data_IF_956772664883
#
_entry.id   IF_956772664883
#
_cell.length_a   1.000
_cell.length_b   1.000
_cell.length_c   1.000
_cell.angle_alpha   90.00
_cell.angle_beta   90.00
_cell.angle_gamma   90.00
#
_symmetry.space_group_name_H-M   'P 1'
#
loop_
_entity.id
_entity.type
_entity.pdbx_description
1 polymer ?
#
# COMPACT_ATOMS: atom_id res chain seq x y z
N UNK A 1 16.84 -4.22 -13.74
CA UNK A 1 16.61 -4.61 -12.62
C UNK A 1 15.11 -5.04 -12.79
N UNK A 2 13.73 -3.96 -12.65
CA UNK A 2 12.72 -3.91 -12.90
C UNK A 2 12.38 -5.37 -13.92
N UNK A 3 12.97 -5.33 -15.41
CA UNK A 3 12.55 -5.90 -16.58
C UNK A 3 13.07 -7.68 -15.68
N UNK A 4 13.81 -8.07 -14.98
CA UNK A 4 14.19 -9.12 -14.81
C UNK A 4 13.12 -9.59 -13.61
N UNK A 5 12.66 -8.90 -12.80
CA UNK A 5 11.86 -9.01 -11.66
C UNK A 5 10.27 -9.60 -12.58
N UNK A 6 9.68 -8.49 -13.73
CA UNK A 6 8.88 -8.96 -14.73
C UNK A 6 8.76 -10.21 -15.31
N UNK A 7 9.96 -10.49 -15.46
CA UNK A 7 9.81 -12.09 -15.73
C UNK A 7 9.78 -13.37 -14.85
N UNK A 8 9.89 -13.27 -13.81
CA UNK A 8 9.96 -14.02 -12.33
C UNK A 8 8.93 -14.39 -11.73
N UNK A 9 7.99 -12.76 -11.77
CA UNK A 9 6.66 -12.92 -11.34
C UNK A 9 5.11 -12.87 -12.18
N UNK A 10 5.77 -13.56 -13.33
CA UNK A 10 4.59 -13.76 -14.38
C UNK A 10 3.59 -15.10 -13.64
N UNK A 11 4.20 -16.20 -12.41
CA UNK A 11 3.69 -17.03 -12.18
C UNK A 11 2.18 -16.40 -11.08
N UNK A 12 0.79 -16.23 -11.75
CA UNK A 12 0.20 -16.01 -11.11
C UNK A 12 -0.43 -16.09 -9.59
N UNK A 13 0.28 -15.13 -8.83
CA UNK A 13 -0.38 -14.50 -7.55
C UNK A 13 -1.78 -13.68 -7.95
N UNK A 14 -2.81 -13.89 -8.93
CA UNK A 14 -3.70 -12.47 -9.45
C UNK A 14 -4.84 -12.81 -8.27
N UNK A 15 -5.31 -13.83 -7.19
CA UNK A 15 -6.38 -13.76 -6.55
C UNK A 15 -5.71 -13.78 -5.17
N UNK A 16 -4.98 -13.00 -4.68
CA UNK A 16 -4.74 -12.40 -3.21
C UNK A 16 -4.67 -11.00 -3.14
N UNK A 17 -4.14 -10.23 -4.06
CA UNK A 17 -3.23 -9.25 -4.43
C UNK A 17 -4.89 -8.07 -4.88
N UNK A 18 -6.12 -8.18 -5.03
CA UNK A 18 -7.18 -7.76 -5.87
C UNK A 18 -7.62 -6.64 -3.94
N UNK A 19 -7.35 -5.89 -4.84
CA UNK A 19 -8.23 -4.73 -3.97
C UNK A 19 -9.68 -4.61 -3.41
N UNK A 20 -10.43 -6.16 -3.44
CA UNK A 20 -11.35 -6.78 -2.98
C UNK A 20 -11.12 -7.05 -1.50
N UNK A 21 -10.85 -5.64 -0.56
CA UNK A 21 -11.54 -5.93 0.32
C UNK A 21 -13.00 -5.24 0.29
N UNK A 22 -13.88 -6.32 0.25
CA UNK A 22 -15.31 -6.29 -0.24
C UNK A 22 -15.18 -6.51 1.51
N UNK A 23 -15.25 -5.57 2.40
CA UNK A 23 -15.48 -5.04 3.65
C UNK A 23 -16.78 -5.57 3.65
N UNK A 24 -17.66 -6.26 4.51
CA UNK A 24 -19.21 -6.42 4.50
C UNK A 24 -19.46 -4.76 5.22
N UNK A 25 -18.77 -3.62 5.51
CA UNK A 25 -18.94 -2.68 5.93
C UNK A 25 -19.68 -2.22 4.25
N UNK A 26 -20.70 -2.16 4.53
CA UNK A 26 -21.26 -1.47 3.25
C UNK A 26 -21.27 0.85 3.47
N UNK A 27 -20.93 1.33 2.76
CA UNK A 27 -20.24 2.77 2.84
C UNK A 27 -20.75 3.44 1.74
N UNK A 28 -20.84 5.41 2.16
CA UNK A 28 -20.86 6.05 1.29
C UNK A 28 -19.79 6.33 -0.46
N UNK A 29 -19.82 4.86 -1.19
CA UNK A 29 -18.81 5.20 -2.29
C UNK A 29 -18.94 6.06 -3.20
N UNK A 30 -18.11 6.52 -3.79
CA UNK A 30 -18.46 7.35 -4.90
C UNK A 30 -18.90 6.30 -6.60
N UNK A 31 -19.05 5.02 -6.42
CA UNK A 31 -19.83 3.82 -7.50
C UNK A 31 -20.34 3.64 -7.26
N UNK A 32 -21.66 3.42 -7.81
CA UNK A 32 -23.36 2.81 -8.03
C UNK A 32 -22.48 1.67 -8.23
N UNK A 33 -22.55 0.43 -7.07
CA UNK A 33 -22.66 -0.86 -7.25
C UNK A 33 -23.82 -1.81 -7.92
N UNK A 34 -24.71 -1.48 -7.21
CA UNK A 34 -26.03 -2.25 -7.26
C UNK A 34 -27.00 -1.33 -6.79
N UNK A 35 -28.31 -1.82 -7.21
CA UNK A 35 -29.91 -1.31 -6.61
C UNK A 35 -30.40 -2.60 -6.06
N UNK A 36 -30.97 -1.97 -4.80
CA UNK A 36 -31.85 -3.15 -4.05
C UNK A 36 -32.74 -2.55 -3.51
N UNK A 37 -34.31 -3.34 -2.93
CA UNK A 37 -35.08 -2.70 -2.48
C UNK A 37 -34.71 -2.17 -1.53
N UNK A 38 -35.23 -0.99 -0.36
CA UNK A 38 -35.10 -0.44 0.92
C UNK A 38 -35.50 -1.37 1.90
N UNK A 39 -34.72 -1.70 2.95
CA UNK A 39 -34.86 -1.97 4.26
C UNK A 39 -35.18 -0.60 4.84
N UNK A 40 -36.06 -1.20 6.16
CA UNK A 40 -36.78 0.08 7.55
C UNK A 40 -34.69 0.21 8.07
N UNK A 41 -33.98 1.17 8.18
CA UNK A 41 -33.17 1.86 8.78
C UNK A 41 -32.13 2.06 7.42
N UNK A 42 -32.83 2.28 6.62
CA UNK A 42 -31.83 2.91 5.02
C UNK A 42 -31.43 4.53 5.22
N UNK A 43 -31.11 5.21 4.89
CA UNK A 43 -30.73 6.70 4.42
C UNK A 43 -31.61 6.83 3.19
N UNK A 44 -32.77 7.43 3.27
CA UNK A 44 -33.79 8.07 2.51
C UNK A 44 -33.27 8.60 0.86
N UNK A 45 -32.11 9.25 1.68
CA UNK A 45 -30.91 10.15 0.52
C UNK A 45 -31.11 9.70 -0.16
N UNK A 46 -30.54 8.07 -0.31
CA UNK A 46 -29.84 7.06 -1.82
C UNK A 46 -30.84 6.89 -2.32
N UNK A 47 -31.94 6.65 -1.95
CA UNK A 47 -33.42 6.41 -2.57
C UNK A 47 -33.17 6.44 -4.36
N UNK A 48 -33.13 5.97 -5.12
CA UNK A 48 -33.32 6.00 -6.50
C UNK A 48 -35.01 6.29 -6.95
N UNK A 49 -35.61 7.45 -7.25
CA UNK A 49 -36.71 7.24 -7.81
C UNK A 49 -37.22 7.43 -9.27
N UNK A 50 -36.09 6.92 -10.07
CA UNK A 50 -36.46 6.68 -10.99
C UNK A 50 -36.70 5.10 -11.41
N UNK A 51 -35.77 4.24 -10.79
CA UNK A 51 -35.91 2.74 -10.43
C UNK A 51 -37.35 2.65 -10.06
N UNK A 52 -37.69 3.40 -8.49
CA UNK A 52 -38.67 3.23 -7.72
C UNK A 52 -39.73 3.32 -8.32
N UNK A 53 -39.67 5.14 -9.39
CA UNK A 53 -41.28 4.85 -10.21
C UNK A 53 -41.34 3.94 -11.28
N UNK A 54 -40.94 3.11 -11.48
CA UNK A 54 -40.60 1.84 -12.66
C UNK A 54 -40.83 0.68 -11.94
N UNK A 55 -40.60 0.31 -10.84
CA UNK A 55 -40.85 -1.00 -10.20
C UNK A 55 -41.66 -0.81 -9.13
N UNK A 56 -42.28 0.30 -8.90
CA UNK A 56 -43.52 0.73 -7.52
C UNK A 56 -42.86 0.27 -6.52
N UNK A 57 -41.44 -0.22 -6.40
CA UNK A 57 -41.25 -0.86 -5.16
C UNK A 57 -39.74 0.40 -4.37
N UNK A 58 -39.28 0.99 -3.17
CA UNK A 58 -38.31 1.98 -3.09
C UNK A 58 -37.19 0.79 -3.50
N UNK A 59 -36.46 1.47 -4.22
CA UNK A 59 -34.88 1.23 -4.11
C UNK A 59 -34.01 1.85 -3.80
N UNK A 60 -32.91 1.42 -3.19
CA UNK A 60 -31.80 2.36 -2.60
C UNK A 60 -30.44 2.21 -3.37
N UNK A 61 -29.74 3.13 -3.88
CA UNK A 61 -28.37 3.18 -4.53
C UNK A 61 -27.74 2.33 -3.49
N UNK A 62 -26.93 0.98 -4.03
CA UNK A 62 -26.35 1.19 -3.40
C UNK A 62 -24.92 1.47 -3.80
N UNK A 63 -23.52 1.67 -2.96
CA UNK A 63 -22.22 1.88 -3.71
C UNK A 63 -20.92 1.40 -3.13
N UNK A 64 -20.41 0.84 -4.34
CA UNK A 64 -19.01 0.41 -3.76
C UNK A 64 -17.75 1.51 -3.37
N UNK A 65 -17.63 1.13 -2.13
CA UNK A 65 -16.26 2.10 -1.58
C UNK A 65 -15.00 1.68 -1.84
N UNK A 66 -14.54 2.81 -2.92
CA UNK A 66 -13.52 2.45 -3.59
C UNK A 66 -12.67 2.55 -2.80
N UNK A 67 -11.78 1.94 -2.09
CA UNK A 67 -10.95 2.02 -0.57
C UNK A 67 -9.75 2.08 -1.61
N UNK A 68 -8.94 3.36 -1.86
CA UNK A 68 -7.80 3.02 -2.16
C UNK A 68 -6.46 2.90 -1.13
N UNK A 69 -6.34 1.78 -0.69
CA UNK A 69 -5.65 1.51 0.55
C UNK A 69 -4.22 1.66 0.05
N UNK A 70 -3.39 2.88 0.36
CA UNK A 70 -2.23 2.95 0.33
C UNK A 70 -1.29 1.84 1.16
N UNK A 71 -0.04 1.50 0.74
CA UNK A 71 0.84 0.78 1.51
C UNK A 71 2.23 1.49 1.88
N UNK A 72 2.40 1.02 3.02
CA UNK A 72 3.84 1.94 3.32
C UNK A 72 5.04 1.29 3.40
N UNK A 73 5.98 1.21 3.05
CA UNK A 73 7.43 0.62 3.22
C UNK A 73 7.96 1.18 4.54
N UNK A 74 8.14 0.38 5.68
CA UNK A 74 9.24 1.07 7.08
C UNK A 74 10.55 0.09 6.91
N UNK A 75 11.69 0.84 6.06
CA UNK A 75 12.76 0.46 5.81
C UNK A 75 13.76 0.26 7.03
N UNK A 76 13.72 -0.38 7.46
CA UNK A 76 15.20 -0.17 8.74
C UNK A 76 16.52 -0.54 7.54
N UNK A 77 17.25 0.26 7.23
CA UNK A 77 19.17 0.29 6.67
C UNK A 77 19.63 0.34 7.63
N UNK A 78 19.68 0.46 8.94
CA UNK A 78 20.84 0.66 9.90
C UNK A 78 22.28 -0.50 9.35
N UNK A 79 23.27 -0.49 10.19
CA UNK A 79 24.18 -1.36 10.11
C UNK A 79 24.10 -2.85 10.12
N UNK A 80 23.22 -2.69 11.03
CA UNK A 80 22.27 -4.24 11.43
C UNK A 80 22.44 -5.12 10.21
N UNK A 81 21.61 -4.37 9.04
CA UNK A 81 21.25 -4.99 7.69
C UNK A 81 22.14 -4.92 6.61
N UNK A 82 23.49 -4.64 7.23
CA UNK A 82 24.54 -4.63 6.25
C UNK A 82 25.52 -6.62 6.79
N UNK A 83 24.65 -6.87 7.86
CA UNK A 83 25.22 -8.09 8.44
C UNK A 83 24.83 -9.16 7.03
N UNK A 84 26.29 -9.89 6.65
CA UNK A 84 25.38 -10.77 5.55
C UNK A 84 26.73 -11.24 4.77
N UNK A 85 26.77 -12.86 4.38
CA UNK A 85 27.97 -13.34 4.23
C UNK A 85 28.32 -12.60 2.19
N UNK A 86 29.39 -12.37 2.18
CA UNK A 86 29.96 -11.75 0.82
C UNK A 86 29.16 -11.37 -0.33
N UNK A 87 28.53 -11.96 -0.68
CA UNK A 87 27.60 -12.67 -1.86
C UNK A 87 26.04 -11.84 -1.46
N UNK A 88 25.56 -11.90 -0.78
CA UNK A 88 24.29 -11.63 -0.57
C UNK A 88 23.90 -10.75 0.79
N UNK A 89 24.20 -10.18 0.28
CA UNK A 89 23.28 -8.54 1.73
C UNK A 89 22.16 -7.94 2.16
N UNK A 90 21.59 -8.78 3.71
CA UNK A 90 20.40 -8.27 3.41
C UNK A 90 19.90 -7.10 2.99
N UNK A 91 20.29 -6.32 2.98
CA UNK A 91 20.22 -4.98 1.65
C UNK A 91 19.73 -5.53 0.66
N UNK A 92 19.95 -5.82 -0.34
CA UNK A 92 19.87 -6.51 -1.31
C UNK A 92 18.65 -7.56 -1.74
N UNK A 93 18.38 -8.30 -0.70
CA UNK A 93 17.46 -9.19 -0.55
C UNK A 93 15.77 -8.35 0.17
N UNK A 94 16.25 -7.36 0.55
CA UNK A 94 14.98 -6.31 0.91
C UNK A 94 14.89 -5.49 -0.15
N UNK A 95 15.58 -5.08 -1.13
CA UNK A 95 15.55 -4.44 -2.28
C UNK A 95 14.85 -5.36 -3.19
N UNK A 96 14.93 -6.67 -3.34
CA UNK A 96 14.28 -6.82 -3.71
C UNK A 96 12.80 -7.21 -3.43
N UNK A 97 13.04 -8.02 -2.33
CA UNK A 97 11.49 -7.93 -1.49
C UNK A 97 10.84 -6.77 -1.96
N UNK A 98 11.41 -5.23 -1.73
CA UNK A 98 10.17 -3.91 -1.52
C UNK A 98 10.21 -4.20 -3.14
N UNK A 99 11.13 -4.36 -4.21
CA UNK A 99 10.69 -4.01 -5.66
C UNK A 99 9.62 -4.95 -5.85
N UNK A 100 9.32 -6.42 -5.74
CA UNK A 100 8.65 -7.04 -6.11
C UNK A 100 7.04 -6.48 -5.58
N UNK A 101 7.43 -6.33 -4.29
CA UNK A 101 5.85 -6.11 -3.37
C UNK A 101 5.30 -4.72 -4.23
N UNK A 102 6.14 -3.45 -4.34
CA UNK A 102 5.79 -2.18 -4.95
C UNK A 102 5.39 -2.26 -6.17
N UNK A 103 6.00 -2.92 -7.02
CA UNK A 103 5.25 -3.73 -8.59
C UNK A 103 3.79 -4.47 -8.45
N UNK A 104 3.65 -5.16 -7.39
CA UNK A 104 2.60 -5.72 -7.17
C UNK A 104 1.30 -4.75 -7.19
N UNK A 105 1.88 -4.36 -5.74
CA UNK A 105 0.54 -3.21 -5.30
C UNK A 105 0.10 -1.86 -6.32
N UNK A 106 1.44 -1.70 -7.41
CA UNK A 106 1.27 -0.50 -7.81
C UNK A 106 0.89 -0.74 -9.38
N UNK A 107 0.72 -1.95 -9.63
CA UNK A 107 0.36 -2.57 -10.80
C UNK A 107 -1.49 -2.69 -11.14
N UNK A 108 -1.92 -2.67 -9.72
CA UNK A 108 -3.52 -2.45 -9.53
C UNK A 108 -3.82 -1.16 -8.93
N UNK A 109 -3.20 -0.17 -9.38
CA UNK A 109 -3.35 1.33 -8.91
C UNK A 109 -3.33 1.79 -7.11
N UNK A 110 -2.87 1.16 -6.44
CA UNK A 110 -2.15 1.19 -5.47
C UNK A 110 -1.31 2.22 -5.29
N UNK A 111 -1.16 3.22 -4.24
CA UNK A 111 -0.68 4.13 -3.64
C UNK A 111 0.69 3.27 -2.95
N UNK A 112 1.77 3.63 -3.48
CA UNK A 112 3.22 3.36 -2.07
C UNK A 112 3.44 3.93 -1.81
N UNK A 113 4.29 4.62 -0.19
CA UNK A 113 4.70 5.47 0.62
C UNK A 113 5.95 4.39 1.25
N UNK A 114 6.61 5.35 1.43
CA UNK A 114 8.25 4.77 2.22
C UNK A 114 8.46 5.33 3.37
N UNK A 115 8.93 5.08 4.15
CA UNK A 115 10.03 5.70 5.42
C UNK A 115 11.27 4.76 5.35
N UNK A 116 12.37 5.32 5.42
CA UNK A 116 13.97 4.99 5.63
C UNK A 116 14.25 5.06 6.95
N UNK A 117 15.39 3.98 7.05
CA UNK A 117 15.61 4.41 8.88
C UNK A 117 17.33 4.27 8.46
N UNK A 118 18.00 4.89 9.37
CA UNK A 118 19.63 4.75 9.77
C UNK A 118 20.19 4.32 11.06
N UNK A 119 20.75 6.06 11.01
CA UNK A 119 20.82 6.50 12.40
C UNK A 119 19.33 7.30 12.74
N UNK A 120 18.62 7.35 12.43
CA UNK A 120 17.17 8.34 12.57
C UNK A 120 16.06 7.93 11.23
N UNK A 121 14.79 8.36 11.09
CA UNK A 121 14.30 8.37 9.86
C UNK A 121 14.78 9.94 8.94
N UNK A 122 15.29 9.79 7.92
CA UNK A 122 16.03 10.25 7.21
C UNK A 122 15.71 10.69 5.79
N UNK A 123 14.51 9.78 5.44
CA UNK A 123 13.85 10.00 4.42
C UNK A 123 12.46 9.42 4.24
N UNK A 124 11.45 10.64 3.79
CA UNK A 124 9.93 10.03 4.32
C UNK A 124 9.23 10.24 2.64
N UNK A 125 8.96 9.11 2.15
CA UNK A 125 8.79 8.90 0.42
C UNK A 125 6.72 9.13 0.97
N UNK A 126 6.27 9.86 0.47
CA UNK A 126 4.87 10.01 0.63
C UNK A 126 4.08 9.07 -0.42
N UNK A 127 2.98 8.58 0.20
CA UNK A 127 2.50 7.47 -1.19
C UNK A 127 2.06 7.92 -2.29
N UNK A 128 2.74 7.47 -3.47
CA UNK A 128 1.96 7.71 -4.83
C UNK A 128 2.14 6.69 -5.67
N UNK A 129 1.34 7.09 -6.84
CA UNK A 129 1.38 5.29 -7.71
C UNK A 129 2.62 5.89 -8.87
N UNK A 130 2.53 4.76 -9.50
CA UNK A 130 3.80 5.16 -10.79
C UNK A 130 4.56 4.54 -10.87
N UNK A 131 5.49 3.84 -11.99
CA UNK A 131 6.08 3.11 -12.14
C UNK A 131 7.81 3.81 -11.47
N UNK A 132 7.42 5.21 -11.88
CA UNK A 132 8.55 6.33 -11.43
C UNK A 132 8.92 6.55 -10.28
N UNK A 133 7.84 6.46 -9.56
CA UNK A 133 8.04 6.37 -8.02
C UNK A 133 8.61 4.80 -7.03
N UNK A 134 8.16 4.27 -7.79
CA UNK A 134 8.92 2.24 -7.47
C UNK A 134 10.53 2.42 -8.14
N UNK A 135 10.49 3.05 -8.80
CA UNK A 135 12.23 3.29 -9.30
C UNK A 135 12.71 4.12 -8.63
N UNK A 136 12.06 5.56 -7.92
CA UNK A 136 12.78 6.19 -6.87
C UNK A 136 13.21 5.78 -5.21
N UNK A 137 12.21 5.13 -5.31
CA UNK A 137 12.05 3.74 -3.95
C UNK A 137 12.83 3.20 -3.90
N UNK A 138 13.32 2.21 -4.82
CA UNK A 138 14.26 1.41 -5.45
C UNK A 138 16.01 1.90 -5.51
N UNK A 139 16.24 3.24 -5.92
CA UNK A 139 17.29 4.12 -5.97
C UNK A 139 17.22 4.60 -4.88
N UNK A 140 16.78 5.21 -3.95
CA UNK A 140 16.95 5.74 -2.48
C UNK A 140 17.53 4.66 -1.21
N UNK A 141 16.96 3.56 -1.95
CA UNK A 141 17.41 2.03 -1.05
C UNK A 141 18.65 1.77 -1.38
N UNK A 142 19.45 1.79 -2.31
CA UNK A 142 20.40 1.75 -2.89
C UNK A 142 21.62 2.29 -3.07
N UNK A 143 21.49 4.09 -3.12
CA UNK A 143 22.23 5.05 -3.34
C UNK A 143 23.07 5.72 -1.74
N UNK A 144 22.11 4.88 -1.11
CA UNK A 144 22.16 4.85 0.56
C UNK A 144 23.78 4.61 1.10
N UNK A 145 24.45 5.59 1.64
CA UNK A 145 25.85 5.10 1.97
C UNK A 145 25.66 4.46 3.14
N UNK A 146 26.70 3.79 2.98
CA UNK A 146 26.92 2.71 4.10
C UNK A 146 27.20 3.71 5.49
N UNK A 147 26.58 4.26 6.29
CA UNK A 147 26.88 4.56 7.73
C UNK A 147 27.51 3.89 8.29
N UNK A 148 29.12 4.08 8.54
CA UNK A 148 29.58 3.18 9.46
C UNK A 148 29.34 3.06 11.35
N UNK A 149 28.65 4.34 11.62
CA UNK A 149 28.49 5.02 12.87
C UNK A 149 27.44 3.49 13.66
N UNK A 150 28.02 2.99 14.81
CA UNK A 150 27.36 2.12 15.39
C UNK A 150 26.14 2.54 16.07
N UNK A 151 25.05 2.71 15.70
CA UNK A 151 23.45 2.76 16.02
C UNK A 151 22.92 1.58 15.50
N UNK A 152 22.55 0.55 16.65
CA UNK A 152 20.79 -0.02 16.50
C UNK A 152 20.18 0.77 16.10
N UNK A 153 19.12 -0.55 15.45
CA UNK A 153 17.64 0.04 15.10
C UNK A 153 16.81 0.42 15.97
N UNK A 154 16.28 1.94 15.97
CA UNK A 154 15.65 2.11 17.39
C UNK A 154 13.96 2.38 16.36
N UNK A 155 13.57 1.16 16.49
CA UNK A 155 11.76 0.34 15.83
C UNK A 155 11.34 1.39 16.32
N UNK A 156 11.29 2.01 17.51
CA UNK A 156 10.02 3.14 17.96
C UNK A 156 9.86 4.16 17.48
N UNK A 157 11.48 4.76 17.28
CA UNK A 157 11.35 6.22 16.72
C UNK A 157 10.82 5.78 15.30
N UNK A 158 10.69 4.60 14.28
CA UNK A 158 10.41 4.46 12.72
C UNK A 158 9.12 4.58 13.22
N UNK A 159 8.51 3.89 14.23
CA UNK A 159 7.02 3.71 14.19
C UNK A 159 6.18 4.64 14.29
N UNK A 160 7.00 5.62 15.75
CA UNK A 160 6.22 6.97 16.03
C UNK A 160 6.67 8.22 14.32
N UNK A 161 7.32 8.51 13.80
CA UNK A 161 7.66 8.58 12.73
C UNK A 161 6.38 8.25 11.53
N UNK A 162 6.11 7.06 11.62
CA UNK A 162 5.33 6.45 10.80
C UNK A 162 3.84 7.00 11.19
N UNK A 163 3.59 6.54 12.71
CA UNK A 163 1.81 7.64 12.99
C UNK A 163 2.12 8.92 12.48
N UNK A 164 3.12 9.65 12.63
CA UNK A 164 2.64 11.16 12.35
C UNK A 164 2.46 11.39 10.68
N UNK A 165 3.48 10.65 10.44
CA UNK A 165 3.04 10.69 8.28
C UNK A 165 2.04 9.75 7.75
N UNK A 166 1.84 8.55 8.67
CA UNK A 166 0.23 8.19 8.09
C UNK A 166 -0.99 8.37 8.13
N UNK A 167 -1.47 9.33 7.25
CA UNK A 167 -2.65 9.72 8.30
C UNK A 167 -4.28 9.49 7.28
N UNK A 168 -3.69 8.17 6.50
CA UNK A 168 -4.91 7.63 6.02
C UNK A 168 -4.84 6.01 6.53
N UNK A 169 -6.11 5.11 6.35
CA UNK A 169 -5.81 4.21 6.58
C UNK A 169 -4.98 2.80 5.03
N UNK A 170 -4.10 2.30 5.97
CA UNK A 170 -2.60 2.05 4.92
C UNK A 170 -2.15 0.38 5.84
N UNK A 171 -2.13 -0.44 4.98
CA UNK A 171 -1.18 -1.36 5.17
C UNK A 171 0.33 -1.20 5.35
N UNK A 172 1.04 -1.74 6.08
CA UNK A 172 2.40 -0.99 6.62
C UNK A 172 3.34 -2.61 6.81
N UNK A 173 4.45 -2.62 6.23
CA UNK A 173 5.26 -3.43 6.32
C UNK A 173 6.26 -3.02 6.20
N UNK A 174 7.00 -3.45 7.66
CA UNK A 174 8.28 -3.39 8.33
C UNK A 174 9.49 -3.97 7.41
N UNK A 175 10.37 -3.69 7.20
CA UNK A 175 11.39 -4.66 6.79
C UNK A 175 12.74 -4.33 7.33
N UNK A 176 13.89 -5.19 7.44
CA UNK A 176 14.89 -5.15 8.72
C UNK A 176 15.88 -6.33 8.32
#
# INVERSE_FOLDING_TARGET
MLRRLEWTVIRRLDGMLQGDYRTLLRGTGLDLADLREYQHHDDVRHIDWNVTARLQIPHVRVFTEDREMAAWFLLDLSPSVDFGSSEQRKRHVSAEFVAVLARMLTRHGNRIGALLYGSGVDTVMPARGGRMHVLELLHNMQSRPLNQESGGTRLDELLHSAMGTIRRRSTVFVVS
#
